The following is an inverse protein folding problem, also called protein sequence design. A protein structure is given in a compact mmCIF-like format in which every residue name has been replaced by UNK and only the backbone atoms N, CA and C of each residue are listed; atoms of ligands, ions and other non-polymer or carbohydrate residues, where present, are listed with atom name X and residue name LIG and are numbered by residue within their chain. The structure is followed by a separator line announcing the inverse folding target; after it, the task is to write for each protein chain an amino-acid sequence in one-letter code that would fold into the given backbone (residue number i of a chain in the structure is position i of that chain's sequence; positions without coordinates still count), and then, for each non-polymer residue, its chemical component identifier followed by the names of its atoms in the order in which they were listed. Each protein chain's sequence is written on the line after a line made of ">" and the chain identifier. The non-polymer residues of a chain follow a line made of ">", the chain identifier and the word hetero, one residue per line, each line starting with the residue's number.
data_IF_867972923344
#
_entry.id   IF_867972923344
#
_cell.length_a   1.000
_cell.length_b   1.000
_cell.length_c   1.000
_cell.angle_alpha   90.00
_cell.angle_beta   90.00
_cell.angle_gamma   90.00
#
_symmetry.space_group_name_H-M   'P 1'
#
loop_
_entity.id
_entity.type
_entity.pdbx_description
1 polymer ?
#
# COMPACT_ATOMS: atom_id res chain seq x y z
N UNK A 1 7.21 -16.20 -3.55
CA UNK A 1 6.63 -14.70 -3.07
C UNK A 1 7.95 -14.10 -2.23
N UNK A 2 8.24 -14.85 -1.19
CA UNK A 2 9.22 -14.11 -0.61
C UNK A 2 10.37 -13.62 -1.30
N UNK A 3 11.19 -15.02 -1.84
CA UNK A 3 11.83 -14.41 -3.61
C UNK A 3 12.08 -13.03 -4.19
N UNK A 4 10.35 -12.83 -4.32
CA UNK A 4 10.23 -11.70 -4.99
C UNK A 4 9.65 -10.30 -4.37
N UNK A 5 9.64 -10.34 -3.18
CA UNK A 5 9.37 -9.15 -2.38
C UNK A 5 11.18 -8.79 -1.59
N UNK A 6 11.90 -10.01 -1.48
CA UNK A 6 13.23 -9.74 -1.01
C UNK A 6 14.07 -8.52 -2.42
N UNK A 7 13.65 -9.25 -3.60
CA UNK A 7 14.54 -8.63 -4.34
C UNK A 7 13.60 -7.43 -4.73
N UNK A 8 12.70 -6.75 -4.94
CA UNK A 8 11.90 -5.58 -5.17
C UNK A 8 12.29 -4.41 -3.73
N UNK A 9 13.07 -5.23 -2.53
CA UNK A 9 13.51 -4.13 -2.13
C UNK A 9 15.15 -4.21 -1.92
N UNK A 10 15.71 -4.94 -2.34
CA UNK A 10 17.37 -5.37 -2.80
C UNK A 10 17.31 -4.35 -3.97
N UNK A 11 16.51 -4.27 -5.12
CA UNK A 11 16.42 -3.31 -6.52
C UNK A 11 15.60 -1.86 -6.29
N UNK A 12 15.40 -1.79 -5.00
CA UNK A 12 14.64 -0.28 -4.78
C UNK A 12 13.51 -0.10 -5.57
N UNK A 13 12.83 -1.18 -6.06
CA UNK A 13 11.09 -1.14 -6.39
C UNK A 13 10.74 -2.30 -7.34
N UNK A 14 9.48 -2.81 -7.15
CA UNK A 14 8.56 -3.81 -7.61
C UNK A 14 9.21 -3.72 -8.90
N UNK A 15 9.71 -2.32 -9.82
CA UNK A 15 9.31 -1.31 -11.09
C UNK A 15 11.03 -2.62 -11.72
N UNK A 16 11.44 -3.20 -11.07
CA UNK A 16 12.64 -3.64 -11.42
C UNK A 16 12.82 -5.11 -11.16
N UNK A 17 11.76 -5.60 -10.44
CA UNK A 17 11.68 -6.87 -10.61
C UNK A 17 11.55 -7.88 -11.73
N UNK A 18 12.06 -9.04 -12.01
CA UNK A 18 11.73 -9.76 -13.52
C UNK A 18 11.69 -11.27 -12.56
N UNK A 19 11.09 -11.98 -13.63
CA UNK A 19 10.51 -13.41 -13.28
C UNK A 19 11.93 -14.01 -13.54
N UNK A 20 12.68 -14.03 -14.34
CA UNK A 20 14.40 -14.71 -14.11
C UNK A 20 15.22 -14.90 -12.86
N UNK A 21 15.26 -13.53 -12.10
CA UNK A 21 15.98 -13.66 -11.03
C UNK A 21 15.34 -13.66 -9.71
N UNK A 22 13.90 -13.80 -9.87
CA UNK A 22 12.85 -14.06 -8.89
C UNK A 22 12.69 -15.78 -8.87
N UNK A 23 12.76 -16.21 -9.90
CA UNK A 23 12.90 -17.94 -10.68
C UNK A 23 14.85 -18.95 -9.55
N UNK A 24 15.58 -17.91 -10.05
CA UNK A 24 17.03 -18.38 -9.93
C UNK A 24 17.29 -17.77 -8.25
N UNK A 25 16.55 -17.22 -7.56
CA UNK A 25 16.84 -16.47 -6.14
C UNK A 25 15.57 -18.20 -4.82
N UNK A 26 14.55 -18.09 -6.00
CA UNK A 26 13.72 -19.64 -5.46
C UNK A 26 14.80 -20.90 -5.28
N UNK A 27 15.53 -20.63 -6.03
CA UNK A 27 15.89 -22.37 -6.30
C UNK A 27 15.48 -23.27 -7.11
N UNK A 28 14.18 -22.51 -8.05
CA UNK A 28 13.29 -23.50 -8.90
C UNK A 28 13.97 -22.99 -10.66
N UNK A 29 13.72 -24.19 -11.28
CA UNK A 29 13.86 -24.05 -12.78
C UNK A 29 13.02 -23.43 -13.49
N UNK A 30 13.58 -22.50 -14.67
CA UNK A 30 12.32 -21.33 -15.38
C UNK A 30 11.37 -22.35 -15.46
N UNK A 31 11.00 -23.60 -15.91
CA UNK A 31 9.82 -24.00 -15.92
C UNK A 31 9.00 -24.35 -15.16
N UNK A 32 9.74 -24.39 -13.68
CA UNK A 32 8.68 -24.45 -12.33
C UNK A 32 8.01 -23.11 -11.96
N UNK A 33 8.63 -22.18 -12.57
CA UNK A 33 7.61 -20.68 -12.14
C UNK A 33 6.82 -20.57 -13.47
N UNK A 34 7.08 -21.08 -14.43
CA UNK A 34 6.32 -20.60 -15.38
C UNK A 34 4.64 -21.59 -15.10
N UNK A 35 4.51 -22.82 -14.24
CA UNK A 35 3.62 -23.07 -14.03
C UNK A 35 2.97 -22.30 -12.56
N UNK A 36 3.28 -21.66 -12.06
CA UNK A 36 2.17 -20.88 -10.85
C UNK A 36 2.30 -19.23 -11.37
N UNK A 37 3.37 -19.00 -12.44
CA UNK A 37 2.46 -17.73 -12.72
C UNK A 37 2.88 -17.16 -14.29
N UNK A 38 1.98 -16.85 -15.22
CA UNK A 38 2.53 -16.60 -16.19
C UNK A 38 2.86 -15.62 -17.28
N UNK A 39 3.14 -14.60 -16.27
CA UNK A 39 3.82 -13.58 -16.89
C UNK A 39 4.44 -12.75 -15.65
N UNK A 40 4.95 -11.40 -15.30
CA UNK A 40 5.86 -10.88 -14.22
C UNK A 40 4.20 -10.42 -13.59
N UNK A 41 3.67 -9.66 -14.02
CA UNK A 41 2.54 -8.68 -14.04
C UNK A 41 1.67 -9.80 -13.02
N UNK A 42 1.07 -10.93 -13.30
CA UNK A 42 0.70 -12.01 -12.46
C UNK A 42 1.07 -12.49 -11.49
N UNK A 43 2.72 -12.57 -11.25
CA UNK A 43 3.62 -12.35 -9.75
C UNK A 43 3.48 -11.16 -9.66
N UNK A 44 3.61 -10.08 -9.78
CA UNK A 44 3.54 -8.76 -8.87
C UNK A 44 1.97 -8.49 -8.83
N UNK A 45 0.83 -8.96 -9.06
CA UNK A 45 -0.64 -8.83 -8.68
C UNK A 45 -0.98 -9.99 -7.32
N UNK A 46 -0.10 -11.25 -7.57
CA UNK A 46 -0.11 -12.07 -6.67
C UNK A 46 0.34 -11.69 -5.30
N UNK A 47 1.55 -10.55 -5.29
CA UNK A 47 2.34 -10.13 -4.25
C UNK A 47 1.51 -9.14 -3.52
N UNK A 48 0.81 -8.15 -4.17
CA UNK A 48 -0.05 -7.29 -4.02
C UNK A 48 -1.04 -7.67 -3.34
N UNK A 49 -2.39 -8.90 -3.85
CA UNK A 49 -3.34 -9.91 -3.03
C UNK A 49 -2.61 -10.09 -1.67
N UNK A 50 -1.31 -10.70 -1.71
CA UNK A 50 -0.95 -11.34 -0.48
C UNK A 50 -0.54 -9.59 0.60
N UNK A 51 -0.25 -8.53 0.10
CA UNK A 51 -0.08 -7.49 0.73
C UNK A 51 -1.23 -6.73 1.38
N UNK A 52 -2.85 -7.49 1.01
CA UNK A 52 -3.66 -6.80 1.71
C UNK A 52 -3.81 -7.37 2.77
N UNK A 53 -4.01 -9.55 2.75
CA UNK A 53 -4.17 -9.79 3.70
C UNK A 53 -3.11 -9.58 4.96
N UNK A 54 -1.67 -9.73 4.50
CA UNK A 54 -0.57 -8.81 5.43
C UNK A 54 -0.70 -7.72 6.37
N UNK A 55 -1.80 -6.85 5.49
CA UNK A 55 -2.08 -5.50 5.92
C UNK A 55 -2.92 -5.60 7.30
N UNK A 56 -3.99 -6.25 6.67
CA UNK A 56 -5.48 -6.66 7.08
C UNK A 56 -4.95 -7.34 8.31
N UNK A 57 -4.13 -8.44 8.78
CA UNK A 57 -3.31 -9.16 9.63
C UNK A 57 -2.87 -7.99 11.17
N UNK A 58 -1.94 -6.85 10.16
CA UNK A 58 -1.41 -6.19 10.94
C UNK A 58 -2.40 -5.56 10.99
N UNK A 59 -3.29 -4.54 10.82
CA UNK A 59 -4.43 -3.79 12.17
C UNK A 59 -4.92 -4.75 12.72
N UNK A 60 -5.26 -5.91 12.63
CA UNK A 60 -6.20 -6.63 13.41
C UNK A 60 -5.30 -6.95 14.41
N UNK A 61 -4.06 -7.45 14.30
CA UNK A 61 -2.81 -7.47 15.67
C UNK A 61 -3.09 -6.16 16.58
N UNK A 62 -2.41 -4.99 15.49
CA UNK A 62 -2.73 -3.49 16.51
C UNK A 62 -3.62 -3.17 17.45
N UNK A 63 -4.95 -3.46 16.59
CA UNK A 63 -6.28 -2.96 17.23
C UNK A 63 -6.77 -4.29 17.77
N UNK A 64 -5.74 -5.21 18.31
CA UNK A 64 -6.56 -6.69 19.22
C UNK A 64 -6.81 -5.70 20.70
N UNK A 65 -7.95 -5.89 20.97
CA UNK A 65 -8.28 -5.79 22.61
C UNK A 65 -8.75 -4.22 23.17
N UNK A 66 -8.38 -3.31 21.81
CA UNK A 66 -8.41 -1.99 21.93
C UNK A 66 -10.20 -1.38 21.41
N UNK A 67 -10.34 -0.38 22.30
CA UNK A 67 -11.69 0.31 22.14
C UNK A 67 -11.46 1.91 22.32
N UNK A 68 -12.76 2.75 21.75
CA UNK A 68 -12.35 4.34 21.92
C UNK A 68 -11.15 4.77 21.05
N UNK A 69 -10.65 4.25 20.44
CA UNK A 69 -9.47 5.28 19.54
C UNK A 69 -10.32 6.43 18.80
N UNK A 70 -9.56 7.58 19.49
CA UNK A 70 -10.12 8.68 18.52
C UNK A 70 -9.61 8.52 16.90
N UNK A 71 -10.10 9.86 16.44
CA UNK A 71 -9.46 9.74 14.67
C UNK A 71 -8.08 9.88 14.32
N UNK A 72 -7.08 10.36 15.37
CA UNK A 72 -5.61 10.53 15.39
C UNK A 72 -4.94 8.94 15.16
N UNK A 73 -5.43 8.53 16.73
CA UNK A 73 -5.09 7.23 16.92
C UNK A 73 -5.17 6.29 15.89
N UNK A 74 -6.46 6.12 15.31
CA UNK A 74 -7.15 5.38 14.45
C UNK A 74 -6.13 5.70 13.04
N UNK A 75 -5.78 7.06 12.83
CA UNK A 75 -5.08 7.13 11.46
C UNK A 75 -3.46 6.59 11.72
N UNK A 76 -3.11 6.53 12.70
CA UNK A 76 -1.89 6.14 13.45
C UNK A 76 -1.57 4.65 13.10
N UNK A 77 -2.63 3.83 13.58
CA UNK A 77 -2.81 2.44 13.29
C UNK A 77 -2.51 2.16 11.91
N UNK A 78 -3.43 2.60 11.01
CA UNK A 78 -3.07 3.03 9.99
C UNK A 78 -2.10 3.18 9.01
N UNK A 79 -1.61 4.35 9.33
CA UNK A 79 -0.04 5.07 8.87
C UNK A 79 1.05 3.97 9.16
N UNK A 80 0.91 3.24 10.21
CA UNK A 80 2.19 2.95 11.25
C UNK A 80 2.26 0.99 9.99
N UNK A 81 1.03 0.34 10.02
CA UNK A 81 1.16 -0.42 9.56
C UNK A 81 1.21 -0.39 8.10
N UNK A 82 1.11 0.32 7.31
CA UNK A 82 1.26 0.64 6.19
C UNK A 82 2.42 0.92 5.51
N UNK A 83 3.55 1.50 6.48
CA UNK A 83 4.82 2.27 6.86
C UNK A 83 5.61 0.38 6.80
N UNK A 84 5.22 -0.41 7.94
CA UNK A 84 5.97 -1.97 7.88
C UNK A 84 5.64 -2.36 6.67
N UNK A 85 5.02 -1.59 5.44
CA UNK A 85 4.54 -2.73 4.37
C UNK A 85 5.21 -2.07 3.05
N UNK A 86 6.61 -1.95 3.19
CA UNK A 86 7.07 -1.14 2.13
C UNK A 86 6.61 -1.73 0.70
N UNK A 87 6.52 -2.88 0.14
CA UNK A 87 6.73 -3.86 -0.91
C UNK A 87 4.93 -3.32 -1.60
N UNK A 88 4.53 -3.65 0.03
CA UNK A 88 3.05 -3.80 -0.42
C UNK A 88 2.24 -1.95 -0.86
N UNK A 89 2.73 -0.92 0.15
CA UNK A 89 2.93 0.43 -0.59
C UNK A 89 3.57 0.98 -2.01
N UNK A 90 4.31 0.16 -2.54
CA UNK A 90 5.02 0.12 -3.97
C UNK A 90 4.13 -0.12 -4.83
N UNK A 91 3.71 -1.56 -4.51
CA UNK A 91 2.48 -1.94 -5.50
C UNK A 91 0.88 -2.01 -5.82
N UNK A 92 0.55 -0.43 -4.85
CA UNK A 92 -0.68 0.22 -4.97
C UNK A 92 -0.61 1.37 -6.40
N UNK A 93 0.72 1.73 -6.25
CA UNK A 93 0.56 2.54 -7.53
C UNK A 93 0.68 1.73 -8.69
N UNK A 94 1.08 0.49 -8.72
CA UNK A 94 1.70 -0.42 -10.24
C UNK A 94 0.31 -0.97 -10.38
N UNK A 95 -0.40 -1.52 -9.04
CA UNK A 95 -1.65 -2.66 -9.52
C UNK A 95 -2.81 -1.44 -10.16
N UNK A 96 -3.09 -0.31 -9.67
CA UNK A 96 -4.01 0.58 -10.24
C UNK A 96 -3.52 1.34 -11.92
N UNK A 97 -2.39 1.06 -11.97
CA UNK A 97 -1.37 1.99 -13.01
C UNK A 97 -1.80 0.55 -14.71
N UNK A 98 -1.58 -0.25 -13.54
CA UNK A 98 -1.04 -1.60 -15.24
C UNK A 98 -1.18 -2.40 -14.85
N UNK A 99 -1.12 -3.40 -13.48
CA UNK A 99 -0.94 -5.10 -13.16
C UNK A 99 -2.81 -5.46 -13.01
N UNK A 100 -3.24 -4.95 -12.46
CA UNK A 100 -5.08 -5.13 -12.82
C UNK A 100 -5.91 -5.61 -14.17
N UNK A 101 -5.20 -4.17 -15.26
CA UNK A 101 -5.29 -4.47 -16.49
C UNK A 101 -4.26 -5.84 -17.68
N UNK A 102 -3.07 -6.07 -17.13
CA UNK A 102 -2.60 -6.79 -17.77
C UNK A 102 -2.56 -8.01 -17.79
N UNK A 103 -3.46 -8.49 -17.33
CA UNK A 103 -3.72 -10.04 -16.51
C UNK A 103 -5.33 -10.39 -17.23
N UNK A 104 -5.07 -11.65 -17.50
CA UNK A 104 -7.07 -12.30 -17.68
C UNK A 104 -7.92 -11.73 -16.87
N UNK A 105 -8.91 -12.00 -17.39
CA UNK A 105 -10.33 -11.34 -16.74
C UNK A 105 -10.58 -11.93 -15.05
N UNK A 106 -10.21 -13.46 -15.09
CA UNK A 106 -10.29 -14.30 -14.30
C UNK A 106 -9.01 -13.95 -12.80
N UNK A 107 -8.17 -13.41 -13.78
CA UNK A 107 -6.96 -13.36 -12.92
C UNK A 107 -7.32 -11.84 -12.05
N UNK A 108 -7.84 -11.11 -12.60
CA UNK A 108 -8.24 -9.86 -12.24
C UNK A 108 -9.32 -9.76 -10.89
N UNK A 109 -10.57 -10.65 -12.10
CA UNK A 109 -11.44 -10.98 -10.98
C UNK A 109 -10.95 -11.32 -9.15
N UNK A 110 -10.55 -12.55 -9.02
CA UNK A 110 -10.18 -12.98 -8.10
C UNK A 110 -9.48 -12.17 -7.16
N UNK A 111 -8.54 -11.26 -7.76
CA UNK A 111 -7.09 -10.66 -6.77
C UNK A 111 -8.46 -9.37 -6.30
N UNK A 112 -9.80 -8.27 -7.35
CA UNK A 112 -10.48 -7.74 -6.71
C UNK A 112 -11.13 -8.40 -5.45
N UNK A 113 -11.97 -9.74 -5.87
CA UNK A 113 -12.45 -10.57 -4.81
C UNK A 113 -11.88 -10.19 -2.97
N UNK A 114 -10.49 -10.74 -3.44
CA UNK A 114 -9.79 -10.96 -2.05
C UNK A 114 -8.78 -9.62 -1.45
N UNK A 115 -8.94 -8.96 -2.42
CA UNK A 115 -8.62 -7.42 -1.75
C UNK A 115 -9.69 -6.40 -0.98
N UNK A 116 -10.90 -7.06 -1.83
CA UNK A 116 -11.88 -6.37 -1.37
C UNK A 116 -12.57 -6.97 0.40
N UNK A 117 -12.34 -8.23 0.39
CA UNK A 117 -12.61 -8.78 1.24
C UNK A 117 -11.67 -8.53 2.31
N UNK A 118 -10.46 -8.27 2.42
CA UNK A 118 -9.50 -8.24 2.90
C UNK A 118 -9.69 -6.58 3.15
N UNK A 119 -9.93 -5.52 2.31
CA UNK A 119 -10.49 -4.47 2.87
C UNK A 119 -11.43 -4.17 4.01
N UNK A 120 -12.73 -5.09 3.88
CA UNK A 120 -13.65 -4.61 4.51
C UNK A 120 -13.81 -5.35 6.03
N UNK A 121 -12.86 -6.58 6.07
CA UNK A 121 -12.20 -6.70 7.38
C UNK A 121 -11.21 -6.03 8.10
N UNK A 122 -10.73 -4.91 7.34
CA UNK A 122 -9.89 -3.81 8.18
C UNK A 122 -10.41 -3.22 8.37
N UNK A 123 -11.63 -2.45 7.78
CA UNK A 123 -12.73 -1.60 7.97
C UNK A 123 -13.74 -2.15 9.27
N UNK A 124 -14.11 -2.90 9.45
CA UNK A 124 -15.04 -3.91 10.61
C UNK A 124 -13.85 -3.86 11.69
N UNK A 125 -12.35 -3.96 11.89
CA UNK A 125 -11.63 -4.09 12.97
C UNK A 125 -11.30 -2.63 13.09
N UNK A 126 -11.61 -1.80 12.73
CA UNK A 126 -10.86 -0.32 12.73
C UNK A 126 -12.35 0.41 13.58
N UNK A 127 -13.64 -0.03 13.06
CA UNK A 127 -14.99 0.55 13.72
C UNK A 127 -15.07 -0.18 14.47
N UNK A 128 -15.00 -1.43 15.25
CA UNK A 128 -14.69 -2.03 16.49
C UNK A 128 -13.92 -1.48 17.37
N UNK A 129 -12.84 -0.97 17.00
CA UNK A 129 -11.53 -0.25 17.83
C UNK A 129 -12.23 1.05 17.64
N UNK A 130 -12.76 2.05 17.32
CA UNK A 130 -12.46 3.37 17.18
C UNK A 130 -14.09 4.14 17.46
N UNK A 131 -13.42 5.34 17.83
CA UNK A 131 -14.55 5.95 17.79
C UNK A 131 -15.58 6.80 16.18
N UNK A 132 -14.97 6.31 15.00
CA UNK A 132 -15.54 6.80 14.08
C UNK A 132 -16.17 6.20 13.46
N UNK A 133 -17.22 6.42 12.27
CA UNK A 133 -17.99 5.98 12.00
C UNK A 133 -17.20 4.67 10.62
N UNK A 134 -18.16 4.16 10.22
CA UNK A 134 -17.80 3.22 9.05
C UNK A 134 -17.63 3.49 7.85
N UNK A 135 -18.25 5.02 8.00
CA UNK A 135 -17.95 5.67 6.37
C UNK A 135 -16.83 6.56 6.70
N UNK A 136 -16.71 6.78 7.60
CA UNK A 136 -15.58 7.66 7.80
C UNK A 136 -13.92 6.91 8.05
N UNK A 137 -14.01 5.87 8.37
CA UNK A 137 -13.42 5.18 8.18
C UNK A 137 -12.89 4.28 6.73
N UNK A 138 -14.11 4.31 5.52
CA UNK A 138 -13.98 3.82 4.70
C UNK A 138 -13.09 5.21 3.80
N UNK A 139 -13.82 6.09 4.09
CA UNK A 139 -12.65 7.33 3.47
C UNK A 139 -11.09 7.67 3.96
N UNK A 140 -10.73 7.33 5.35
CA UNK A 140 -9.68 7.02 5.64
C UNK A 140 -8.61 6.07 4.89
N UNK A 141 -9.36 4.99 4.43
CA UNK A 141 -8.56 3.95 4.23
C UNK A 141 -8.13 4.17 2.56
N UNK A 142 -9.21 4.57 1.85
CA UNK A 142 -9.23 5.23 0.53
C UNK A 142 -8.01 6.30 0.46
N UNK A 143 -8.00 7.25 1.25
CA UNK A 143 -6.82 8.64 1.30
C UNK A 143 -5.74 7.86 2.00
N UNK A 144 -5.44 6.55 2.68
CA UNK A 144 -4.49 6.09 3.06
C UNK A 144 -3.70 5.27 1.99
N UNK A 145 -4.80 4.41 0.85
CA UNK A 145 -4.12 3.53 0.10
C UNK A 145 -3.45 4.92 -1.10
N UNK A 146 -4.63 5.99 -1.25
CA UNK A 146 -3.95 6.88 -2.43
C UNK A 146 -2.34 7.42 -1.83
N UNK A 147 -2.80 8.36 -0.97
CA UNK A 147 -1.44 8.47 -0.35
C UNK A 147 -0.50 8.11 0.18
N UNK A 148 -0.43 6.41 0.52
CA UNK A 148 0.74 5.49 0.15
C UNK A 148 1.45 5.12 -1.07
N UNK A 149 0.32 5.08 -2.00
CA UNK A 149 0.59 4.87 -3.05
C UNK A 149 2.01 5.63 -3.85
N UNK A 150 1.26 7.13 -3.55
CA UNK A 150 1.85 8.50 -4.38
C UNK A 150 3.19 8.93 -3.44
N UNK A 151 3.21 9.10 -2.36
CA UNK A 151 4.23 8.98 -1.68
C UNK A 151 5.56 8.08 -1.79
N UNK A 152 5.15 6.83 -1.82
CA UNK A 152 6.36 5.74 -1.78
C UNK A 152 7.08 6.39 -2.97
N UNK A 153 6.38 6.46 -4.49
CA UNK A 153 7.26 6.66 -5.33
C UNK A 153 7.80 8.37 -5.62
N UNK A 154 7.55 8.78 -4.74
CA UNK A 154 8.45 10.26 -4.52
C UNK A 154 9.39 10.18 -3.55
N UNK A 155 9.27 9.24 -2.55
CA UNK A 155 10.06 9.16 -1.33
C UNK A 155 11.12 8.22 -1.82
N UNK A 156 11.08 6.99 -3.32
CA UNK A 156 11.96 6.33 -3.49
C UNK A 156 12.45 6.91 -5.01
N UNK A 157 12.72 7.77 -5.00
CA UNK A 157 13.21 7.98 -6.46
C UNK A 157 14.08 6.75 -7.11
N UNK A 158 14.01 7.43 -8.75
CA UNK A 158 14.57 6.18 -9.57
C UNK A 158 16.37 6.69 -9.11
N UNK A 159 16.90 5.59 -9.97
CA UNK A 159 18.42 6.08 -9.65
C UNK A 159 19.06 7.54 -10.48
N UNK A 160 18.31 7.98 -11.75
CA UNK A 160 18.64 8.98 -11.93
C UNK A 160 18.53 10.11 -11.31
N UNK A 161 17.03 10.46 -10.42
CA UNK A 161 16.52 10.99 -9.41
C UNK A 161 17.42 11.57 -8.70
N UNK A 162 17.81 10.33 -7.76
CA UNK A 162 18.74 10.04 -6.61
C UNK A 162 19.75 10.83 -6.71
N UNK A 163 20.51 10.12 -7.85
CA UNK A 163 21.40 11.07 -8.45
C UNK A 163 21.26 12.79 -9.03
N UNK A 164 20.42 12.86 -9.06
CA UNK A 164 19.92 13.91 -9.80
C UNK A 164 19.65 15.32 -7.97
N UNK A 165 19.30 14.30 -7.28
CA UNK A 165 19.11 15.10 -6.14
C UNK A 165 20.38 15.23 -5.25
N UNK A 166 21.27 14.58 -5.39
CA UNK A 166 22.64 14.32 -4.45
C UNK A 166 23.57 16.07 -5.49
N UNK A 167 23.20 15.90 -6.46
CA UNK A 167 23.88 16.93 -7.36
C UNK A 167 23.32 18.40 -7.27
N UNK A 168 21.61 18.36 -6.81
CA UNK A 168 21.24 19.62 -6.86
C UNK A 168 20.49 19.51 -5.27
N UNK A 169 20.81 19.37 -4.35
CA UNK A 169 20.23 18.85 -2.90
C UNK A 169 18.89 20.14 -2.23
N UNK A 170 18.96 20.99 -2.97
CA UNK A 170 17.73 22.16 -3.16
C UNK A 170 16.63 21.43 -3.55
N UNK A 171 16.57 20.24 -4.79
CA UNK A 171 15.36 19.81 -4.97
C UNK A 171 15.53 18.31 -4.16
N UNK A 172 16.50 17.69 -3.48
CA UNK A 172 16.49 16.38 -2.59
C UNK A 172 15.19 16.53 -1.33
N UNK A 173 14.71 17.78 -1.14
CA UNK A 173 13.49 17.83 -0.03
C UNK A 173 12.13 17.43 -0.67
N UNK A 174 11.95 16.84 -2.06
CA UNK A 174 11.08 16.11 -2.74
C UNK A 174 11.37 14.82 -2.52
N UNK A 175 11.94 14.58 -2.27
CA UNK A 175 12.38 13.04 -1.92
C UNK A 175 12.22 12.36 -0.19
N UNK A 176 10.76 12.76 -0.14
CA UNK A 176 10.71 12.78 1.39
C UNK A 176 10.38 11.98 2.55
N UNK A 177 10.44 12.11 3.75
CA UNK A 177 10.20 10.95 4.57
C UNK A 177 9.24 10.14 4.37
N UNK A 178 9.01 9.33 4.05
CA UNK A 178 7.62 8.50 3.40
C UNK A 178 6.80 8.64 4.73
N UNK A 179 7.18 7.71 6.11
CA UNK A 179 6.63 7.48 6.97
C UNK A 179 5.58 8.36 8.00
N UNK A 180 6.71 9.44 7.85
CA UNK A 180 6.19 11.11 9.17
C UNK A 180 5.09 11.88 8.09
N UNK A 181 5.56 11.56 6.70
CA UNK A 181 4.52 12.35 5.92
C UNK A 181 3.41 11.84 5.69
N UNK A 182 3.25 10.26 5.83
CA UNK A 182 1.91 9.66 5.64
C UNK A 182 1.54 9.83 6.98
N UNK A 183 1.78 9.66 7.98
CA UNK A 183 1.56 9.93 9.51
C UNK A 183 0.58 11.24 9.30
N UNK A 184 1.35 11.98 9.51
CA UNK A 184 0.65 13.91 9.62
C UNK A 184 -0.21 13.76 8.69
N UNK A 185 -0.66 13.31 7.00
CA UNK A 185 -1.54 13.55 6.75
C UNK A 185 -2.79 12.80 6.74
N UNK A 186 -2.63 11.80 7.00
CA UNK A 186 -3.70 10.57 7.56
C UNK A 186 -4.30 11.64 9.25
N UNK A 187 -3.51 11.52 9.96
CA UNK A 187 -4.38 12.15 10.77
C UNK A 187 -4.90 13.79 10.99
N UNK A 188 -4.63 14.33 9.64
CA UNK A 188 -5.36 15.57 9.56
C UNK A 188 -6.44 15.17 8.99
N UNK A 189 -6.82 14.12 8.45
CA UNK A 189 -7.68 13.87 6.83
C UNK A 189 -8.26 12.95 7.88
N UNK A 190 -8.27 11.98 9.33
CA UNK A 190 -8.99 11.78 9.81
C UNK A 190 -9.78 12.16 10.80
N UNK A 191 -9.01 13.57 11.45
CA UNK A 191 -9.98 14.80 12.07
C UNK A 191 -10.90 15.41 11.57
N UNK A 192 -10.46 15.90 10.18
CA UNK A 192 -11.46 16.79 9.33
C UNK A 192 -12.79 15.80 8.71
N UNK A 193 -12.66 14.38 8.81
CA UNK A 193 -13.90 13.74 8.26
C UNK A 193 -14.58 13.40 9.36
N UNK A 194 -14.21 13.82 10.87
CA UNK A 194 -15.11 14.01 11.82
C UNK A 194 -15.66 15.65 12.15
N UNK A 195 -15.64 16.56 11.66
CA UNK A 195 -15.58 17.51 11.26
C UNK A 195 -16.62 17.93 10.56
N UNK A 196 -18.32 18.57 11.01
CA UNK A 196 -19.21 18.82 10.04
C UNK A 196 -18.95 20.01 9.26
N UNK A 197 -17.97 19.48 8.30
CA UNK A 197 -18.29 21.14 7.20
C UNK A 197 -19.78 21.24 6.45
N UNK A 198 -20.02 22.30 7.23
CA UNK A 198 -21.28 23.07 6.94
C UNK A 198 -20.91 23.83 5.76
N UNK A 199 -21.72 22.80 4.04
CA UNK A 199 -21.02 23.63 3.51
C UNK A 199 -21.47 25.15 3.04
N UNK A 200 -20.55 26.09 2.43
CA UNK A 200 -20.32 27.15 2.61
C UNK A 200 -21.47 27.73 1.49
N UNK A 201 -22.47 28.04 2.21
CA UNK A 201 -23.99 28.89 1.60
C UNK A 201 -23.50 29.45 0.20
N UNK A 202 -24.15 28.64 -0.60
CA UNK A 202 -24.42 29.31 -1.79
C UNK A 202 -25.38 31.09 -1.50
N UNK A 203 -24.08 31.63 -1.44
CA UNK A 203 -24.45 33.03 -1.82
C UNK A 203 -23.92 33.97 -3.29
#
# INVERSE_FOLDING_TARGET
>A
MKAAEALALELGGVRYVTLAPVTERAGLHRTGVRRYFASKEELLLELAERGWGQWRDAIKGEVAGRTGLGPAQTAAVVSETLVALPVFCDLLTHVALSLEGDVDIERARRYKTNAFAAHDEIATALDRASSMTLEQIGNLLAVAITLASGFWQVSHPTPTLAALYEQEPRWGHVALDFAPRLNRALKAFAIGFTETITPADAT
#
